data_IF_537590410234
#
_entry.id   IF_537590410234
#
_cell.length_a   1.000
_cell.length_b   1.000
_cell.length_c   1.000
_cell.angle_alpha   90.00
_cell.angle_beta   90.00
_cell.angle_gamma   90.00
#
_symmetry.space_group_name_H-M   'P 1'
#
loop_
_entity.id
_entity.type
_entity.pdbx_description
1 polymer ?
#
# COMPACT_ATOMS: atom_id res chain seq x y z
N UNK A 1 0.96 -4.96 1.52
CA UNK A 1 2.28 -5.19 1.21
C UNK A 1 2.83 -6.15 0.27
N UNK A 2 3.76 -6.34 -0.05
CA UNK A 2 4.22 -7.41 -1.73
C UNK A 2 5.62 -7.63 -1.54
N UNK A 3 6.38 -8.26 -1.05
CA UNK A 3 7.84 -8.36 -1.58
C UNK A 3 7.85 -9.58 -2.15
N UNK A 4 9.34 -10.13 -3.00
CA UNK A 4 9.42 -10.85 -3.48
C UNK A 4 10.84 -11.70 -3.02
N UNK A 5 10.43 -13.07 -2.73
CA UNK A 5 11.63 -13.98 -2.81
C UNK A 5 12.07 -14.51 -4.61
N UNK A 6 13.20 -15.24 -4.53
CA UNK A 6 13.89 -15.18 -6.34
C UNK A 6 12.49 -16.36 -6.63
N UNK A 7 11.79 -16.76 -5.97
CA UNK A 7 10.65 -17.72 -7.42
C UNK A 7 9.24 -17.62 -6.76
N UNK A 8 8.97 -16.02 -6.08
CA UNK A 8 7.72 -15.93 -5.80
C UNK A 8 7.60 -15.01 -5.19
N UNK A 9 6.36 -14.21 -5.11
CA UNK A 9 5.70 -12.98 -4.77
C UNK A 9 4.98 -13.66 -2.68
N UNK A 10 5.13 -12.54 -2.00
CA UNK A 10 5.01 -12.66 -1.06
C UNK A 10 4.11 -11.46 -0.67
N UNK A 11 2.68 -11.84 -0.09
CA UNK A 11 1.61 -11.11 -0.40
C UNK A 11 1.06 -10.60 0.66
N UNK A 12 0.28 -9.81 1.34
CA UNK A 12 -0.18 -9.60 2.93
C UNK A 12 -1.21 -8.71 2.89
N UNK A 13 -2.47 -8.55 2.10
CA UNK A 13 -3.12 -7.62 1.86
C UNK A 13 -3.53 -6.28 3.25
N UNK A 14 -3.52 -7.16 4.41
CA UNK A 14 -3.33 -6.10 5.36
C UNK A 14 -2.76 -6.45 6.45
N UNK A 15 -2.78 -5.50 7.74
CA UNK A 15 -1.69 -6.21 8.86
C UNK A 15 -1.92 -7.31 9.47
N UNK A 16 -3.61 -7.74 9.75
CA UNK A 16 -4.25 -8.49 10.15
C UNK A 16 -4.03 -9.60 9.27
N UNK A 17 -4.79 -10.11 7.96
CA UNK A 17 -4.59 -10.86 6.92
C UNK A 17 -3.82 -11.44 6.73
N UNK A 18 -3.39 -12.47 6.19
CA UNK A 18 -2.99 -13.66 5.88
C UNK A 18 -1.69 -13.36 5.31
N UNK A 19 -0.68 -13.80 5.52
CA UNK A 19 0.66 -13.84 4.30
C UNK A 19 0.51 -14.98 3.29
N UNK A 20 0.26 -14.55 2.16
CA UNK A 20 0.06 -15.32 1.37
C UNK A 20 1.22 -15.41 0.44
N UNK A 21 2.16 -16.93 -0.15
CA UNK A 21 3.10 -16.82 -0.89
C UNK A 21 2.13 -17.15 -2.59
N UNK A 22 2.55 -16.53 -3.50
CA UNK A 22 2.38 -16.83 -5.18
C UNK A 22 3.03 -17.20 -5.61
N UNK A 23 3.70 -18.27 -6.51
CA UNK A 23 4.21 -19.01 -7.29
C UNK A 23 3.71 -18.94 -8.49
N UNK A 24 4.49 -19.26 -9.43
CA UNK A 24 4.16 -19.73 -10.97
C UNK A 24 3.13 -20.26 -11.47
N UNK A 25 2.80 -21.07 -10.34
CA UNK A 25 1.51 -22.27 -10.47
C UNK A 25 0.91 -22.01 -9.48
N UNK A 26 0.70 -20.98 -8.65
CA UNK A 26 -0.32 -20.37 -8.19
C UNK A 26 0.04 -19.66 -6.49
N UNK A 27 -1.10 -19.97 -5.43
CA UNK A 27 -0.96 -19.86 -4.16
C UNK A 27 -0.37 -21.12 -3.78
N UNK A 28 1.60 -20.84 -3.34
CA UNK A 28 2.06 -22.07 -2.95
C UNK A 28 1.75 -22.15 -1.45
N UNK A 29 1.50 -21.09 -0.15
CA UNK A 29 1.13 -21.14 0.76
C UNK A 29 0.65 -19.93 1.04
N UNK A 30 -0.20 -20.72 2.29
CA UNK A 30 -0.97 -19.40 3.17
C UNK A 30 -0.62 -19.35 4.72
N UNK A 31 -0.15 -18.25 5.74
CA UNK A 31 0.10 -18.46 6.85
C UNK A 31 -0.95 -17.28 7.67
N UNK A 32 -0.90 -17.42 8.92
CA UNK A 32 -1.12 -16.36 9.62
C UNK A 32 0.04 -16.19 10.48
N UNK A 33 0.73 -14.77 10.52
CA UNK A 33 1.52 -14.18 11.09
C UNK A 33 0.89 -12.99 12.74
N UNK A 34 -0.28 -13.98 12.78
CA UNK A 34 -0.82 -13.26 14.10
C UNK A 34 -0.64 -11.43 14.34
N UNK A 35 -0.83 -11.00 13.09
CA UNK A 35 -0.90 -9.72 13.50
C UNK A 35 0.62 -9.28 13.09
N UNK A 36 1.70 -9.76 12.76
CA UNK A 36 3.08 -9.31 11.85
C UNK A 36 2.95 -8.38 10.82
N UNK A 37 3.15 -7.78 10.43
CA UNK A 37 3.43 -6.86 9.15
C UNK A 37 4.46 -7.70 8.27
N UNK A 38 3.99 -7.98 6.93
CA UNK A 38 5.14 -8.21 5.72
C UNK A 38 6.17 -7.12 6.27
N UNK A 39 7.34 -7.55 5.89
CA UNK A 39 8.56 -6.55 6.30
C UNK A 39 9.24 -6.82 4.95
N UNK A 40 10.03 -7.87 4.64
CA UNK A 40 11.07 -8.62 3.48
C UNK A 40 10.65 -9.75 3.51
N UNK A 41 11.55 -10.42 2.21
CA UNK A 41 11.20 -11.30 1.79
C UNK A 41 12.70 -11.84 0.95
N UNK A 42 13.13 -12.86 0.95
CA UNK A 42 14.52 -13.38 0.15
C UNK A 42 15.16 -14.65 0.33
N UNK A 43 16.01 -14.78 0.26
CA UNK A 43 16.51 -16.67 0.12
C UNK A 43 15.71 -17.45 1.26
N UNK A 44 14.87 -18.46 1.47
CA UNK A 44 14.20 -19.26 2.32
C UNK A 44 12.94 -18.73 2.84
N UNK A 45 12.38 -17.96 2.32
CA UNK A 45 11.08 -17.25 3.16
C UNK A 45 11.26 -15.74 3.15
N UNK A 46 9.82 -15.43 3.82
CA UNK A 46 9.38 -14.20 4.11
C UNK A 46 9.46 -13.31 5.64
N UNK A 47 9.96 -12.40 5.96
CA UNK A 47 10.40 -11.64 7.55
C UNK A 47 8.61 -11.03 7.46
N UNK A 48 8.41 -11.19 8.47
CA UNK A 48 6.71 -10.18 9.28
C UNK A 48 7.68 -9.53 10.44
N UNK A 49 7.47 -8.13 10.99
CA UNK A 49 7.77 -7.72 12.17
C UNK A 49 6.74 -6.89 12.22
N UNK A 50 6.62 -7.26 14.12
CA UNK A 50 5.41 -6.07 14.69
C UNK A 50 5.82 -4.72 14.28
N UNK A 51 4.86 -3.69 13.51
CA UNK A 51 4.64 -2.23 13.55
C UNK A 51 6.08 -1.56 14.00
N UNK A 52 6.48 -0.50 13.91
CA UNK A 52 7.40 -0.07 14.07
C UNK A 52 6.76 0.46 15.43
N UNK A 53 7.34 1.61 16.39
CA UNK A 53 7.05 2.14 17.42
C UNK A 53 6.16 3.57 16.92
N UNK A 54 5.61 3.98 17.46
CA UNK A 54 5.05 5.67 16.93
C UNK A 54 5.78 6.34 17.27
N UNK A 55 6.08 7.30 16.87
CA UNK A 55 6.89 8.38 16.79
C UNK A 55 6.27 8.98 18.00
N UNK A 56 7.45 9.49 18.99
CA UNK A 56 7.19 9.68 20.51
C UNK A 56 7.49 11.17 20.63
N UNK A 57 6.25 11.71 21.15
CA UNK A 57 6.49 13.13 20.83
C UNK A 57 6.11 14.06 22.53
N UNK A 58 7.09 14.77 23.08
CA UNK A 58 6.93 14.62 24.91
C UNK A 58 7.14 16.78 24.49
N UNK A 59 6.48 17.44 25.68
CA UNK A 59 6.13 18.56 25.54
C UNK A 59 6.89 18.93 26.43
N UNK A 60 7.75 20.33 26.90
CA UNK A 60 8.84 20.60 28.00
C UNK A 60 10.67 19.82 27.52
N UNK A 61 11.28 20.23 27.33
CA UNK A 61 13.00 19.47 26.98
C UNK A 61 13.43 19.02 28.34
N UNK A 62 12.67 18.96 29.61
CA UNK A 62 12.93 18.03 30.49
C UNK A 62 11.95 16.93 30.46
N UNK A 63 11.06 17.03 29.37
CA UNK A 63 10.33 15.55 30.19
C UNK A 63 10.87 14.05 29.54
N UNK A 64 11.21 12.96 30.01
CA UNK A 64 11.55 12.13 29.80
C UNK A 64 10.50 11.12 28.49
N UNK A 65 10.82 10.64 27.72
CA UNK A 65 10.00 9.94 26.85
C UNK A 65 9.86 8.64 27.45
N UNK A 66 8.50 8.33 26.83
CA UNK A 66 8.10 6.81 27.45
C UNK A 66 8.99 5.73 27.33
N UNK A 67 9.62 4.80 27.90
CA UNK A 67 10.38 3.83 27.50
C UNK A 67 9.37 2.92 27.38
N UNK A 68 9.87 2.40 25.46
CA UNK A 68 8.94 0.96 25.26
C UNK A 68 9.75 -0.35 26.01
N UNK A 69 8.60 -0.63 27.37
CA UNK A 69 9.31 -1.59 28.11
C UNK A 69 9.06 -3.18 27.48
N UNK A 70 8.28 -2.90 26.10
CA UNK A 70 7.96 -4.35 25.66
C UNK A 70 8.93 -4.67 24.00
N UNK A 71 9.45 -5.56 24.07
CA UNK A 71 10.14 -5.89 22.97
C UNK A 71 9.26 -6.07 21.67
N UNK A 72 9.65 -6.55 20.68
CA UNK A 72 9.02 -6.15 19.67
C UNK A 72 9.08 -8.44 19.11
N UNK A 73 7.80 -8.54 18.42
CA UNK A 73 8.26 -9.90 17.66
C UNK A 73 8.69 -9.79 15.82
N UNK A 74 9.67 -10.87 15.78
CA UNK A 74 9.56 -10.87 14.67
C UNK A 74 9.19 -12.29 14.00
N UNK A 75 8.57 -12.83 12.85
CA UNK A 75 8.78 -14.35 12.82
C UNK A 75 9.21 -14.23 10.91
N UNK A 76 10.04 -15.14 10.73
CA UNK A 76 10.36 -16.11 9.26
C UNK A 76 9.19 -16.72 9.10
N UNK A 77 8.61 -16.92 7.75
CA UNK A 77 7.60 -17.39 7.56
C UNK A 77 8.41 -18.48 6.23
N UNK A 78 8.88 -19.51 6.60
CA UNK A 78 9.07 -20.20 5.02
C UNK A 78 8.28 -20.83 4.43
N UNK A 79 9.13 -21.31 3.14
CA UNK A 79 7.80 -21.10 1.83
C UNK A 79 7.40 -22.49 2.04
N UNK A 80 7.35 -23.46 2.86
CA UNK A 80 6.56 -24.71 3.83
C UNK A 80 5.07 -23.92 4.44
N UNK A 81 5.22 -23.22 4.83
CA UNK A 81 4.24 -22.28 5.70
C UNK A 81 4.74 -21.94 7.30
N UNK A 82 6.30 -22.79 7.44
CA UNK A 82 6.25 -22.83 8.54
C UNK A 82 6.83 -21.88 9.46
N UNK A 83 6.32 -21.00 10.43
CA UNK A 83 6.38 -20.18 11.33
C UNK A 83 7.46 -19.95 12.18
N UNK A 84 8.67 -19.30 12.24
CA UNK A 84 9.75 -19.22 13.44
C UNK A 84 9.62 -18.13 13.98
N UNK A 85 9.05 -18.15 15.13
CA UNK A 85 9.64 -16.44 16.02
C UNK A 85 10.77 -16.04 16.54
N UNK A 86 11.23 -15.26 16.50
CA UNK A 86 12.27 -13.98 17.21
C UNK A 86 11.68 -13.17 18.30
N UNK A 87 12.30 -13.08 19.49
CA UNK A 87 11.94 -11.98 20.19
C UNK A 87 12.84 -10.98 20.49
N UNK A 88 12.29 -9.85 20.66
CA UNK A 88 13.86 -8.67 20.70
C UNK A 88 13.62 -8.39 22.14
N UNK A 89 14.53 -8.17 22.79
CA UNK A 89 14.72 -7.08 24.06
C UNK A 89 14.00 -5.74 23.89
N UNK A 90 13.69 -5.22 22.08
CA UNK A 90 13.97 -3.98 22.44
C UNK A 90 12.57 -3.62 21.22
N UNK A 91 12.27 -2.55 20.93
CA UNK A 91 11.29 -2.69 19.42
C UNK A 91 12.19 -2.90 18.54
N UNK A 92 11.26 -2.90 17.02
CA UNK A 92 11.97 -2.95 15.87
C UNK A 92 12.00 -1.36 15.57
N UNK A 93 12.79 -0.70 15.31
CA UNK A 93 12.54 0.37 14.55
C UNK A 93 12.57 0.33 12.72
N UNK A 94 13.35 -0.42 12.31
CA UNK A 94 13.56 -0.12 11.06
C UNK A 94 14.82 -2.02 10.52
N UNK A 95 14.43 -1.95 8.87
CA UNK A 95 15.30 -3.43 8.53
C UNK A 95 16.01 -3.09 7.83
N UNK A 96 16.94 -3.97 7.29
CA UNK A 96 17.67 -3.31 6.25
C UNK A 96 18.33 -4.83 5.61
N UNK A 97 18.56 -5.54 4.33
CA UNK A 97 18.91 -6.75 3.69
C UNK A 97 20.12 -6.59 2.84
N UNK A 98 20.74 -7.78 3.39
CA UNK A 98 21.99 -8.32 2.34
C UNK A 98 21.75 -9.51 1.42
N UNK A 99 22.10 -9.76 0.92
CA UNK A 99 22.37 -11.38 0.17
C UNK A 99 22.28 -12.22 1.67
N UNK A 100 22.90 -12.36 2.32
CA UNK A 100 23.28 -12.88 3.35
C UNK A 100 22.46 -12.64 4.59
N UNK A 101 21.54 -11.87 4.83
CA UNK A 101 20.59 -11.60 5.90
C UNK A 101 19.77 -10.74 6.21
N UNK A 102 18.29 -10.55 6.84
CA UNK A 102 18.14 -9.36 7.02
C UNK A 102 18.73 -9.12 8.49
N UNK A 103 19.02 -7.18 8.64
CA UNK A 103 19.24 -6.40 9.34
C UNK A 103 18.13 -6.01 10.07
N UNK A 104 18.19 -6.33 11.36
CA UNK A 104 17.23 -5.33 12.36
C UNK A 104 17.59 -4.30 12.99
N UNK A 105 16.89 -2.98 12.96
CA UNK A 105 17.39 -2.26 13.85
C UNK A 105 16.52 -2.17 15.01
N UNK A 106 16.95 -1.68 16.52
CA UNK A 106 16.56 -2.44 17.79
C UNK A 106 17.14 -1.42 18.11
N UNK A 107 15.73 -0.21 19.00
CA UNK A 107 15.67 1.29 19.75
C UNK A 107 16.44 0.86 21.71
N UNK A 108 17.33 1.10 21.74
CA UNK A 108 17.85 0.62 22.79
C UNK A 108 17.60 1.39 23.93
N UNK A 109 18.13 2.97 23.98
CA UNK A 109 18.05 3.82 24.96
C UNK A 109 17.46 5.13 24.24
N UNK A 110 16.90 6.58 24.84
CA UNK A 110 16.50 7.65 24.39
C UNK A 110 18.11 8.12 24.20
N UNK A 111 18.43 8.59 23.36
CA UNK A 111 19.52 9.42 23.27
C UNK A 111 19.62 10.78 23.58
N UNK A 112 18.59 11.42 23.06
CA UNK A 112 18.44 12.28 22.78
C UNK A 112 16.91 13.28 22.79
N UNK A 113 16.56 14.34 22.99
CA UNK A 113 15.47 14.84 22.58
C UNK A 113 15.48 16.05 21.63
N UNK A 114 14.97 15.69 20.18
CA UNK A 114 15.07 16.57 19.37
C UNK A 114 13.77 17.77 19.49
N UNK A 115 14.21 19.40 19.20
CA UNK A 115 12.92 20.33 19.29
C UNK A 115 12.59 20.49 17.77
N UNK A 116 11.37 20.07 17.95
CA UNK A 116 9.87 20.54 16.74
C UNK A 116 9.66 21.53 17.27
N UNK A 117 9.91 22.42 17.99
CA UNK A 117 9.27 23.63 18.57
C UNK A 117 8.03 23.76 18.78
N UNK A 118 7.56 24.94 19.17
CA UNK A 118 6.36 25.37 20.19
C UNK A 118 6.32 24.45 21.79
N UNK A 119 7.27 24.34 21.89
CA UNK A 119 7.78 23.52 23.46
C UNK A 119 7.58 21.63 23.12
N UNK A 120 7.46 21.40 21.70
CA UNK A 120 7.65 19.76 21.58
C UNK A 120 8.97 19.71 20.67
N UNK A 121 8.59 18.35 21.63
CA UNK A 121 9.81 17.50 21.27
C UNK A 121 9.98 16.53 20.59
N UNK A 122 10.76 15.74 20.01
CA UNK A 122 10.80 14.24 19.48
C UNK A 122 12.23 13.22 20.27
N UNK A 123 11.58 12.06 20.91
CA UNK A 123 12.34 11.30 21.19
C UNK A 123 13.67 10.86 20.19
N UNK A 124 14.71 10.79 20.27
CA UNK A 124 15.51 10.46 19.53
C UNK A 124 16.00 9.22 19.97
N UNK A 125 16.11 8.04 19.40
CA UNK A 125 16.74 6.72 20.12
C UNK A 125 17.64 6.40 19.41
N UNK A 126 18.64 5.65 20.35
CA UNK A 126 20.07 4.94 19.82
C UNK A 126 19.93 3.57 19.71
N UNK A 127 20.33 3.37 18.67
CA UNK A 127 19.63 1.67 17.86
C UNK A 127 20.94 1.40 17.76
N UNK A 128 20.76 0.07 17.41
CA UNK A 128 21.57 -1.30 17.26
C UNK A 128 21.12 -1.89 15.97
N UNK A 129 21.99 -2.95 15.37
CA UNK A 129 21.46 -3.33 13.93
C UNK A 129 22.02 -4.82 14.66
N UNK A 130 21.49 -5.62 14.25
CA UNK A 130 21.36 -7.15 14.72
C UNK A 130 21.16 -8.11 12.98
N UNK A 131 22.53 -8.79 12.74
CA UNK A 131 21.87 -9.99 11.51
C UNK A 131 21.09 -11.07 11.69
N UNK A 132 20.07 -11.62 11.38
CA UNK A 132 19.35 -12.58 11.40
C UNK A 132 19.59 -13.55 9.71
N UNK A 133 19.93 -14.59 9.53
CA UNK A 133 20.57 -15.33 8.67
C UNK A 133 18.95 -15.37 7.48
N UNK A 134 19.02 -15.30 6.44
CA UNK A 134 17.75 -15.73 5.52
C UNK A 134 17.30 -17.69 5.61
N UNK A 135 18.41 -17.90 5.75
CA UNK A 135 18.11 -19.44 6.01
C UNK A 135 19.30 -20.41 7.01
N UNK A 136 18.78 -21.27 7.41
CA UNK A 136 19.39 -22.50 8.76
C UNK A 136 18.33 -21.94 9.61
N UNK A 137 19.01 -22.31 11.36
CA UNK A 137 18.20 -21.95 12.22
C UNK A 137 18.28 -20.53 12.89
N UNK A 138 17.36 -20.30 13.92
CA UNK A 138 17.42 -19.24 14.13
C UNK A 138 17.51 -18.72 15.73
N UNK A 139 18.10 -17.80 16.03
CA UNK A 139 18.17 -17.94 17.77
C UNK A 139 16.60 -17.54 18.25
N UNK A 140 16.47 -17.76 19.37
CA UNK A 140 14.27 -17.61 19.97
C UNK A 140 14.49 -15.98 20.30
N UNK A 141 15.70 -15.31 20.82
CA UNK A 141 15.73 -14.12 21.13
C UNK A 141 16.71 -13.48 20.81
N UNK A 142 16.71 -12.09 20.03
CA UNK A 142 18.07 -11.31 19.97
C UNK A 142 18.04 -9.84 20.87
N UNK A 143 19.24 -9.80 21.22
CA UNK A 143 19.27 -8.50 21.85
C UNK A 143 20.12 -7.35 21.39
N UNK A 144 19.57 -6.22 21.86
CA UNK A 144 20.51 -4.77 20.88
C UNK A 144 21.91 -4.48 21.84
N UNK A 145 21.72 -5.04 22.77
CA UNK A 145 23.64 -5.22 23.26
C UNK A 145 24.60 -5.83 22.06
N UNK A 146 24.66 -6.55 21.44
CA UNK A 146 25.43 -7.56 20.61
C UNK A 146 25.70 -7.21 19.26
N UNK A 147 24.50 -6.35 18.64
CA UNK A 147 24.57 -5.32 18.07
C UNK A 147 25.32 -4.20 17.31
N UNK A 148 25.43 -3.93 15.48
CA UNK A 148 26.33 -2.98 15.50
C UNK A 148 25.55 -1.67 15.47
N UNK A 149 26.75 -0.48 15.66
CA UNK A 149 25.64 0.71 15.37
C UNK A 149 25.34 1.04 14.43
N UNK A 150 25.98 0.96 12.63
CA UNK A 150 25.07 1.00 11.89
C UNK A 150 25.49 -0.36 10.77
N UNK A 151 24.37 -0.63 10.01
CA UNK A 151 24.16 -2.15 9.08
C UNK A 151 25.39 -1.82 8.02
N UNK A 152 25.73 -2.74 7.67
CA UNK A 152 26.67 -2.82 6.77
C UNK A 152 26.76 -2.09 5.46
N UNK A 153 27.45 -1.55 4.67
CA UNK A 153 27.13 -0.54 3.94
C UNK A 153 26.36 -0.84 2.55
N UNK A 154 26.84 -2.13 2.25
CA UNK A 154 25.98 -3.22 1.41
C UNK A 154 24.78 -3.62 1.70
N UNK A 155 24.24 -2.95 2.48
CA UNK A 155 22.62 -3.52 3.26
C UNK A 155 21.82 -2.36 2.79
N UNK A 156 20.60 -2.63 1.67
CA UNK A 156 19.99 -2.02 1.81
C UNK A 156 18.37 -1.75 2.14
N UNK A 157 18.03 -0.38 3.02
CA UNK A 157 16.65 -0.24 3.56
C UNK A 157 15.86 -0.60 3.22
N UNK A 158 15.07 -1.46 3.68
CA UNK A 158 13.81 -2.21 3.72
C UNK A 158 12.69 -0.58 4.34
N UNK A 159 12.07 -0.63 3.34
CA UNK A 159 10.73 0.12 3.79
C UNK A 159 9.57 -1.34 4.43
N UNK A 160 8.71 -1.10 5.48
CA UNK A 160 8.03 -2.36 5.70
C UNK A 160 6.67 -1.86 4.27
N UNK A 161 6.63 -2.93 4.03
CA UNK A 161 5.58 -3.48 2.21
C UNK A 161 6.68 -4.05 1.44
N UNK A 162 8.11 -4.30 1.55
CA UNK A 162 9.21 -4.73 0.48
C UNK A 162 10.06 -4.25 0.13
N UNK A 163 10.75 -5.44 -0.51
CA UNK A 163 12.24 -4.72 -0.98
C UNK A 163 11.46 -4.62 -2.98
N UNK A 164 11.28 -3.42 -3.48
CA UNK A 164 10.01 -2.62 -4.37
C UNK A 164 9.90 -1.20 -3.63
N UNK A 165 10.74 -0.12 -3.68
CA UNK A 165 10.12 0.74 -2.99
C UNK A 165 8.35 0.90 -3.74
N UNK A 166 7.59 0.89 -3.50
CA UNK A 166 6.23 1.66 -4.10
C UNK A 166 5.60 2.37 -2.76
N UNK A 167 5.83 3.25 -2.42
CA UNK A 167 4.61 4.30 -1.73
C UNK A 167 3.60 4.24 -2.42
N UNK A 168 2.53 4.20 -2.63
CA UNK A 168 1.57 4.05 -3.37
C UNK A 168 1.12 5.40 -3.48
N UNK A 169 2.06 6.22 -3.88
CA UNK A 169 1.86 7.70 -4.55
C UNK A 169 2.06 6.96 -6.47
N UNK A 170 0.77 7.73 -6.53
CA UNK A 170 0.46 7.51 -8.39
C UNK A 170 2.02 8.20 -8.37
N UNK A 171 2.66 7.37 -8.95
CA UNK A 171 3.50 8.46 -10.40
C UNK A 171 2.53 8.99 -10.92
N UNK A 172 3.03 10.41 -11.05
CA UNK A 172 2.54 11.86 -12.42
C UNK A 172 4.12 11.65 -13.18
N UNK A 173 3.46 11.67 -14.53
CA UNK A 173 4.72 11.35 -15.72
C UNK A 173 4.94 13.20 -16.05
N UNK A 174 4.27 14.08 -15.36
CA UNK A 174 4.21 15.38 -15.68
C UNK A 174 5.27 15.84 -14.52
N UNK A 175 5.21 15.14 -13.76
CA UNK A 175 6.00 16.25 -12.43
C UNK A 175 7.47 14.81 -11.89
N UNK A 176 7.17 13.67 -12.51
CA UNK A 176 8.58 13.02 -12.07
C UNK A 176 8.56 11.99 -13.97
N UNK A 177 9.13 12.26 -14.76
CA UNK A 177 9.02 11.39 -15.81
C UNK A 177 10.10 10.30 -15.62
N UNK A 178 10.96 10.42 -14.88
CA UNK A 178 11.99 9.19 -14.02
C UNK A 178 12.06 8.77 -13.23
N UNK A 179 10.97 7.79 -13.17
CA UNK A 179 11.28 6.99 -11.64
C UNK A 179 12.31 6.41 -11.09
N UNK A 180 13.09 7.11 -10.11
CA UNK A 180 14.41 6.79 -9.85
C UNK A 180 13.98 5.00 -8.99
N UNK A 181 12.84 4.31 -9.03
CA UNK A 181 12.61 3.16 -8.65
C UNK A 181 13.02 2.17 -9.95
N UNK A 182 14.48 1.57 -9.96
CA UNK A 182 14.86 0.43 -10.91
C UNK A 182 14.12 -0.82 -10.23
N UNK A 183 13.73 -1.81 -11.18
CA UNK A 183 13.53 -3.50 -10.84
C UNK A 183 14.78 -3.92 -11.48
N UNK A 184 15.55 -4.79 -10.84
CA UNK A 184 16.19 -5.71 -11.81
C UNK A 184 15.94 -7.11 -11.75
N UNK A 185 15.67 -7.56 -13.02
CA UNK A 185 15.04 -8.91 -13.00
C UNK A 185 15.48 -8.88 -14.83
N UNK A 186 15.66 -10.94 -14.73
CA UNK A 186 16.00 -11.31 -16.33
C UNK A 186 16.76 -10.51 -16.85
N UNK A 187 18.23 -10.33 -16.41
CA UNK A 187 19.25 -9.20 -16.45
C UNK A 187 18.86 -8.17 -17.15
N UNK A 188 17.19 -7.36 -17.16
CA UNK A 188 17.29 -5.94 -17.19
C UNK A 188 16.63 -5.60 -16.44
N UNK A 189 17.16 -3.92 -16.26
CA UNK A 189 16.99 -2.90 -15.34
C UNK A 189 15.20 -2.13 -16.18
N UNK A 190 14.99 -2.83 -15.25
CA UNK A 190 13.04 -2.00 -15.36
C UNK A 190 12.47 -0.68 -14.80
N UNK A 191 12.54 0.14 -15.49
CA UNK A 191 11.47 1.24 -14.81
C UNK A 191 9.86 1.27 -15.04
N UNK A 192 9.33 1.74 -14.08
CA UNK A 192 7.94 1.89 -14.27
C UNK A 192 7.89 3.03 -15.00
N UNK A 193 6.25 3.87 -15.25
CA UNK A 193 5.91 5.15 -15.24
C UNK A 193 4.44 5.18 -15.94
N UNK A 194 4.11 6.32 -16.76
CA UNK A 194 3.03 6.63 -17.44
C UNK A 194 3.70 6.91 -18.61
N UNK A 195 2.90 6.58 -19.57
CA UNK A 195 2.69 7.40 -21.09
C UNK A 195 1.84 7.87 -21.21
N UNK A 196 1.88 8.98 -21.38
CA UNK A 196 0.78 9.90 -21.78
C UNK A 196 0.06 9.25 -23.20
N UNK A 197 -0.83 9.41 -22.86
CA UNK A 197 -2.01 9.26 -23.88
C UNK A 197 -1.56 10.41 -25.25
N UNK A 198 -1.80 10.27 -26.77
CA UNK A 198 -1.46 11.35 -27.79
C UNK A 198 -2.98 12.15 -27.49
N UNK A 199 -3.40 12.87 -26.38
CA UNK A 199 -4.54 13.85 -26.45
C UNK A 199 -4.24 15.11 -27.80
N UNK A 200 -4.92 15.53 -28.24
CA UNK A 200 -5.17 16.39 -29.29
C UNK A 200 -5.08 17.89 -28.38
N UNK A 201 -4.31 18.84 -28.54
CA UNK A 201 -3.49 19.61 -27.77
C UNK A 201 -4.68 20.51 -27.35
N UNK A 202 -5.96 20.87 -28.00
CA UNK A 202 -6.84 21.77 -27.65
C UNK A 202 -7.59 21.68 -26.69
N UNK A 203 -7.28 20.75 -25.80
CA UNK A 203 -8.34 20.89 -24.49
C UNK A 203 -7.36 20.87 -23.02
N UNK A 204 -6.44 21.68 -22.92
CA UNK A 204 -5.45 21.98 -22.03
C UNK A 204 -6.09 21.98 -20.28
N UNK A 205 -7.70 22.44 -20.53
CA UNK A 205 -8.15 22.73 -19.12
C UNK A 205 -8.75 21.67 -17.98
N UNK A 206 -8.46 20.21 -18.25
CA UNK A 206 -9.24 19.04 -17.32
C UNK A 206 -7.76 18.92 -16.74
N UNK A 207 -7.35 19.23 -15.51
CA UNK A 207 -5.60 18.77 -15.23
C UNK A 207 -5.39 17.43 -14.15
N UNK A 208 -5.72 16.40 -15.51
CA UNK A 208 -4.94 15.45 -15.15
C UNK A 208 -5.14 14.17 -16.80
N UNK A 209 -4.17 14.24 -17.31
CA UNK A 209 -4.36 13.41 -18.80
C UNK A 209 -4.24 12.26 -18.21
N UNK A 210 -5.33 11.33 -19.04
CA UNK A 210 -5.51 9.75 -19.21
C UNK A 210 -3.76 9.28 -19.49
N UNK A 211 -3.14 9.16 -18.39
CA UNK A 211 -1.81 7.88 -18.93
C UNK A 211 -2.31 6.29 -18.78
N UNK A 212 -1.41 6.06 -19.62
CA UNK A 212 -1.17 4.09 -19.44
C UNK A 212 0.14 3.88 -18.72
N UNK A 213 0.05 3.32 -17.69
CA UNK A 213 0.87 2.34 -17.50
C UNK A 213 1.65 1.83 -18.12
N UNK A 214 3.31 1.87 -17.80
CA UNK A 214 3.87 0.70 -18.60
C UNK A 214 4.94 0.72 -17.76
N UNK A 215 6.00 -0.42 -18.02
CA UNK A 215 7.00 -1.11 -18.12
C UNK A 215 7.76 -1.41 -18.80
N UNK A 216 9.22 -0.87 -18.60
CA UNK A 216 10.43 -0.85 -19.55
C UNK A 216 11.55 -1.54 -19.34
N UNK A 217 12.01 -2.28 -19.94
CA UNK A 217 13.40 -3.03 -19.86
C UNK A 217 14.21 -2.52 -20.22
N UNK A 218 15.59 -1.82 -19.81
CA UNK A 218 16.62 -1.78 -20.64
C UNK A 218 17.52 -2.96 -19.83
N UNK A 219 18.62 -2.65 -21.31
CA UNK A 219 19.61 -3.57 -20.83
C UNK A 219 20.67 -3.03 -19.81
N UNK A 220 21.11 -4.30 -18.99
CA UNK A 220 21.62 -3.89 -17.48
C UNK A 220 23.44 -3.87 -18.58
N UNK A 221 24.41 -2.79 -18.47
CA UNK A 221 25.58 -3.04 -18.59
C UNK A 221 26.49 -4.49 -17.84
N UNK A 222 27.27 -4.34 -18.81
CA UNK A 222 28.16 -5.50 -18.00
C UNK A 222 28.45 -5.74 -16.53
N UNK A 223 28.44 -6.31 -15.74
CA UNK A 223 27.97 -6.59 -14.24
C UNK A 223 29.24 -5.83 -13.89
N UNK A 224 30.38 -6.20 -14.36
CA UNK A 224 31.69 -6.17 -13.86
C UNK A 224 32.34 -4.38 -14.25
N UNK A 225 31.42 -3.94 -14.32
CA UNK A 225 31.64 -2.03 -14.11
C UNK A 225 31.02 -1.83 -13.47
N UNK A 226 31.11 -1.29 -12.07
CA UNK A 226 30.43 -0.58 -11.05
C UNK A 226 29.55 0.72 -11.87
N UNK A 227 28.28 0.44 -11.43
CA UNK A 227 27.63 0.82 -12.44
C UNK A 227 27.42 3.02 -11.55
N UNK A 228 28.23 3.93 -12.34
CA UNK A 228 28.24 5.02 -11.83
C UNK A 228 26.67 5.75 -13.04
N UNK A 229 25.92 5.99 -11.91
CA UNK A 229 24.64 6.58 -12.40
C UNK A 229 24.92 7.72 -13.31
N UNK A 230 25.70 8.77 -12.96
CA UNK A 230 26.33 9.80 -13.83
C UNK A 230 27.34 9.19 -14.81
N UNK A 231 27.51 8.16 -15.26
CA UNK A 231 28.17 8.04 -16.83
C UNK A 231 27.58 7.75 -17.71
N UNK A 232 27.57 9.53 -18.30
CA UNK A 232 26.60 9.47 -19.95
C UNK A 232 26.95 8.01 -21.17
N UNK A 233 26.37 7.20 -20.83
CA UNK A 233 26.22 5.68 -21.75
C UNK A 233 25.21 4.50 -21.45
N UNK A 234 24.82 5.03 -20.43
CA UNK A 234 23.16 4.54 -20.12
C UNK A 234 22.13 4.47 -21.80
N UNK A 235 21.88 3.42 -22.45
CA UNK A 235 21.09 3.15 -23.31
C UNK A 235 19.57 3.79 -23.17
N UNK A 236 19.53 5.04 -23.78
CA UNK A 236 17.83 5.76 -23.38
C UNK A 236 16.87 5.19 -23.60
N UNK A 237 16.84 4.32 -24.70
CA UNK A 237 16.12 3.53 -25.59
C UNK A 237 15.57 1.94 -24.78
N UNK A 238 14.40 1.87 -24.39
CA UNK A 238 14.26 0.58 -23.98
C UNK A 238 14.31 -0.27 -24.74
N UNK A 239 14.52 -1.86 -24.45
CA UNK A 239 14.86 -2.92 -25.19
C UNK A 239 13.47 -3.15 -25.56
N UNK A 240 12.28 -3.20 -24.57
CA UNK A 240 10.85 -3.53 -24.60
C UNK A 240 10.07 -2.72 -24.09
N UNK A 241 8.54 -2.37 -23.92
CA UNK A 241 7.99 -1.43 -23.15
C UNK A 241 6.66 -2.48 -22.99
N UNK A 242 6.03 -2.50 -22.39
CA UNK A 242 4.99 -3.30 -21.80
C UNK A 242 3.92 -2.27 -21.51
N UNK A 243 2.54 -2.27 -21.83
CA UNK A 243 1.51 -1.37 -21.81
C UNK A 243 0.09 -2.59 -20.74
N UNK A 244 0.66 -1.73 -19.72
CA UNK A 244 -0.02 -2.78 -18.76
C UNK A 244 -1.49 -1.72 -17.80
N UNK A 245 -2.08 -0.98 -18.30
CA UNK A 245 -3.33 -0.46 -18.20
C UNK A 245 -3.61 1.15 -17.92
N UNK A 246 -4.70 1.09 -17.57
CA UNK A 246 -5.26 2.71 -17.13
C UNK A 246 -4.90 2.90 -15.83
N UNK A 247 -4.76 1.44 -15.29
CA UNK A 247 -4.59 1.60 -13.60
C UNK A 247 -3.49 1.18 -13.03
N UNK A 248 -3.33 1.78 -11.95
CA UNK A 248 -1.86 2.18 -11.31
C UNK A 248 -1.35 0.33 -10.71
N UNK A 249 -0.06 0.90 -11.02
CA UNK A 249 0.95 -0.01 -10.20
C UNK A 249 0.70 -0.07 -8.73
N UNK A 250 0.41 -1.41 -7.49
CA UNK A 250 0.78 -1.20 -6.57
C UNK A 250 2.25 -2.19 -5.97
N UNK A 251 2.60 -2.79 -6.62
CA UNK A 251 4.06 -3.44 -6.75
C UNK A 251 4.63 -4.34 -7.72
N UNK A 252 5.92 -4.07 -7.53
CA UNK A 252 6.67 -4.94 -8.91
C UNK A 252 7.81 -5.46 -8.21
N UNK A 253 8.33 -6.92 -8.64
CA UNK A 253 9.53 -7.13 -8.37
C UNK A 253 10.04 -8.37 -9.23
N UNK A 254 11.06 -8.56 -9.06
CA UNK A 254 11.93 -9.49 -10.08
C UNK A 254 11.93 -11.13 -9.26
N UNK A 255 11.21 -12.14 -10.11
CA UNK A 255 10.96 -13.05 -9.76
C UNK A 255 11.25 -14.36 -10.84
N UNK A 256 12.76 -15.19 -10.56
CA UNK A 256 13.24 -16.07 -11.39
C UNK A 256 13.83 -15.22 -12.58
N UNK A 257 13.15 -15.78 -13.74
CA UNK A 257 13.39 -15.15 -15.46
C UNK A 257 12.25 -13.53 -15.54
N UNK A 258 11.66 -13.40 -14.68
CA UNK A 258 10.32 -12.35 -15.10
C UNK A 258 10.74 -10.68 -14.05
N UNK A 259 9.91 -9.84 -14.85
CA UNK A 259 9.41 -8.67 -13.86
C UNK A 259 7.82 -9.12 -13.49
N UNK A 260 7.29 -9.13 -12.29
CA UNK A 260 6.41 -9.34 -12.01
C UNK A 260 5.60 -8.31 -11.20
N UNK A 261 4.55 -7.98 -12.14
CA UNK A 261 3.74 -6.46 -11.26
C UNK A 261 2.21 -7.03 -11.14
N UNK A 262 2.39 -6.45 -9.95
CA UNK A 262 0.64 -6.12 -9.23
C UNK A 262 -0.05 -4.70 -9.87
N UNK A 263 -1.01 -4.83 -10.56
CA UNK A 263 -1.43 -3.63 -10.91
C UNK A 263 -3.24 -3.51 -10.11
N UNK A 264 -3.66 -2.36 -10.11
CA UNK A 264 -4.97 -2.06 -9.71
C UNK A 264 -6.30 -2.70 -10.63
N UNK A 265 -5.98 -2.85 -11.76
CA UNK A 265 -6.96 -3.68 -12.57
C UNK A 265 -6.52 -4.72 -14.02
N UNK A 266 -7.05 -4.96 -14.69
CA UNK A 266 -6.70 -5.86 -15.45
C UNK A 266 -6.03 -5.41 -16.75
N UNK A 267 -5.07 -5.70 -17.55
CA UNK A 267 -4.46 -5.08 -18.53
C UNK A 267 -5.48 -4.79 -19.82
N UNK A 268 -4.67 -3.89 -20.58
CA UNK A 268 -5.15 -4.01 -22.17
C UNK A 268 -5.64 -4.64 -22.61
N UNK A 269 -4.88 -5.96 -22.88
CA UNK A 269 -5.14 -6.82 -23.53
C UNK A 269 -6.51 -7.90 -22.77
N UNK A 270 -7.03 -7.88 -21.98
CA UNK A 270 -7.71 -8.73 -21.25
C UNK A 270 -8.87 -7.60 -21.00
N UNK A 271 -8.91 -6.28 -21.08
CA UNK A 271 -10.12 -5.45 -21.20
C UNK A 271 -11.16 -6.05 -21.99
N UNK A 272 -12.62 -6.63 -21.52
CA UNK A 272 -13.76 -6.54 -22.17
C UNK A 272 -13.19 -6.14 -23.64
N UNK A 273 -13.42 -6.32 -24.95
CA UNK A 273 -13.50 -5.11 -25.94
C UNK A 273 -14.92 -4.61 -25.30
N UNK A 274 -14.66 -3.32 -25.06
CA UNK A 274 -15.82 -2.21 -25.16
C UNK A 274 -16.31 -2.02 -26.69
N UNK A 275 -17.23 -2.94 -27.29
CA UNK A 275 -17.53 -2.89 -28.04
C UNK A 275 -18.50 -1.98 -28.71
N UNK A 276 -18.42 -0.60 -29.33
CA UNK A 276 -18.36 0.41 -29.59
C UNK A 276 -19.92 0.83 -30.04
N UNK A 277 -20.84 -0.42 -29.98
CA UNK A 277 -21.85 -0.59 -30.03
C UNK A 277 -23.33 -0.73 -29.43
N UNK A 278 -23.53 0.64 -28.74
CA UNK A 278 -24.64 0.40 -27.84
C UNK A 278 -24.64 1.94 -27.18
N UNK A 279 -25.41 2.56 -28.31
CA UNK A 279 -26.53 3.90 -28.08
C UNK A 279 -28.07 2.90 -27.69
N UNK A 280 -27.85 2.14 -26.84
CA UNK A 280 -28.87 1.46 -26.18
C UNK A 280 -28.79 0.91 -24.52
N UNK A 281 -28.20 1.80 -23.60
CA UNK A 281 -27.91 1.47 -22.57
C UNK A 281 -28.90 0.66 -21.61
N UNK A 282 -28.70 -0.89 -21.84
CA UNK A 282 -29.72 -1.75 -21.04
C UNK A 282 -29.77 -2.05 -19.85
N UNK A 283 -30.89 -2.09 -19.36
CA UNK A 283 -31.34 -2.04 -17.76
C UNK A 283 -30.67 -3.15 -16.96
N UNK A 284 -30.08 -3.85 -17.84
CA UNK A 284 -28.69 -5.01 -16.86
C UNK A 284 -27.40 -4.23 -16.63
N UNK A 285 -27.24 -3.33 -17.19
CA UNK A 285 -25.61 -2.45 -16.81
C UNK A 285 -26.02 -1.38 -15.94
N UNK A 286 -27.36 -1.14 -15.43
CA UNK A 286 -28.05 -0.56 -14.71
C UNK A 286 -28.10 -0.89 -13.25
N UNK A 287 -27.69 -2.58 -13.50
CA UNK A 287 -27.94 -3.35 -12.18
C UNK A 287 -27.01 -3.42 -11.60
N UNK A 288 -25.20 -3.06 -13.04
CA UNK A 288 -24.14 -3.52 -11.79
C UNK A 288 -24.17 -2.71 -10.66
N UNK A 289 -24.58 -3.02 -9.62
CA UNK A 289 -23.92 -2.39 -8.14
C UNK A 289 -22.68 -2.04 -8.25
N UNK A 290 -22.31 -1.94 -7.09
CA UNK A 290 -20.68 -1.26 -6.60
C UNK A 290 -19.60 -2.48 -6.48
N UNK A 291 -19.70 -3.88 -7.33
CA UNK A 291 -18.92 -4.78 -7.76
C UNK A 291 -18.28 -4.38 -9.07
N UNK A 292 -18.21 -3.67 -9.73
CA UNK A 292 -17.68 -3.06 -10.96
C UNK A 292 -16.36 -2.47 -10.18
N UNK A 293 -15.74 -2.93 -9.47
CA UNK A 293 -14.04 -2.39 -9.34
C UNK A 293 -13.02 -3.32 -9.95
N UNK A 294 -12.24 -2.62 -10.54
CA UNK A 294 -11.42 -3.73 -11.49
C UNK A 294 -10.87 -4.45 -10.57
N UNK A 295 -10.77 -5.75 -10.85
CA UNK A 295 -9.82 -7.01 -10.29
C UNK A 295 -8.57 -6.50 -9.88
N UNK A 296 -7.46 -6.36 -9.17
CA UNK A 296 -6.74 -6.49 -9.15
C UNK A 296 -5.62 -8.10 -10.14
N UNK A 297 -4.85 -7.63 -10.94
CA UNK A 297 -4.19 -8.88 -11.20
C UNK A 297 -2.28 -8.91 -11.21
N UNK A 298 -1.93 -9.89 -11.30
CA UNK A 298 -0.36 -10.41 -11.12
C UNK A 298 -0.41 -10.61 -12.54
N UNK A 299 1.09 -9.98 -13.24
CA UNK A 299 1.01 -9.67 -14.73
C UNK A 299 2.65 -10.05 -14.37
N UNK A 300 3.00 -10.98 -15.47
CA UNK A 300 4.52 -11.81 -15.59
C UNK A 300 5.17 -11.12 -16.73
N UNK A 301 6.23 -10.48 -16.76
CA UNK A 301 7.13 -9.82 -17.89
C UNK A 301 7.97 -10.60 -18.31
N UNK A 302 8.63 -10.33 -19.58
CA UNK A 302 10.08 -11.16 -19.59
C UNK A 302 10.50 -10.20 -20.84
N UNK A 303 11.72 -9.70 -21.17
CA UNK A 303 12.46 -8.90 -22.05
C UNK A 303 12.23 -9.25 -23.30
N UNK A 304 12.92 -10.68 -23.39
CA UNK A 304 12.76 -11.52 -24.51
C UNK A 304 11.43 -12.12 -25.17
N UNK A 305 10.76 -11.73 -24.60
CA UNK A 305 9.26 -12.20 -25.13
C UNK A 305 7.98 -10.73 -25.14
N UNK A 306 7.47 -10.41 -26.23
CA UNK A 306 6.55 -9.26 -26.88
C UNK A 306 5.14 -9.41 -25.72
N UNK A 307 4.63 -10.73 -25.07
CA UNK A 307 2.97 -10.87 -24.73
C UNK A 307 3.66 -10.64 -23.34
N UNK A 308 2.17 -9.75 -22.62
CA UNK A 308 2.17 -9.94 -21.14
C UNK A 308 1.64 -11.14 -20.90
N UNK A 309 2.32 -11.72 -19.74
CA UNK A 309 1.74 -13.02 -19.21
C UNK A 309 0.47 -12.83 -17.95
N UNK A 310 -0.85 -13.10 -18.41
CA UNK A 310 -1.24 -12.86 -16.64
C UNK A 310 -0.77 -14.03 -15.94
N UNK A 311 -0.71 -13.76 -14.40
CA UNK A 311 0.03 -15.34 -13.89
C UNK A 311 -1.48 -14.91 -13.00
N UNK A 312 -2.00 -14.26 -12.46
CA UNK A 312 -3.16 -14.21 -11.96
C UNK A 312 -4.18 -13.18 -11.65
N UNK A 313 -5.62 -13.52 -12.11
CA UNK A 313 -6.62 -12.70 -11.65
C UNK A 313 -6.86 -12.35 -10.50
N UNK A 314 -7.53 -11.49 -9.70
CA UNK A 314 -7.62 -11.29 -8.45
C UNK A 314 -8.68 -12.65 -7.79
N UNK A 315 -9.49 -13.23 -9.03
CA UNK A 315 -10.72 -13.72 -9.19
C UNK A 315 -10.20 -14.96 -9.07
N UNK A 316 -8.70 -15.78 -9.33
CA UNK A 316 -8.58 -16.69 -9.11
C UNK A 316 -7.74 -17.52 -7.74
N UNK A 317 -7.58 -16.20 -7.13
CA UNK A 317 -6.84 -16.30 -5.92
C UNK A 317 -8.06 -16.87 -4.58
N UNK A 318 -8.52 -18.23 -4.46
CA UNK A 318 -9.35 -18.29 -3.30
C UNK A 318 -8.37 -18.74 -2.04
N UNK A 319 -8.39 -18.09 -1.05
CA UNK A 319 -7.54 -17.87 0.22
C UNK A 319 -8.80 -18.26 1.17
N UNK A 320 -10.20 -18.18 0.69
CA UNK A 320 -11.51 -18.21 1.72
C UNK A 320 -11.12 -19.61 2.99
N UNK A 321 -10.69 -21.13 2.18
CA UNK A 321 -10.49 -21.83 3.44
C UNK A 321 -9.19 -21.72 4.26
N UNK A 322 -8.13 -20.39 3.76
CA UNK A 322 -7.12 -20.21 4.40
C UNK A 322 -7.48 -18.84 5.22
N UNK A 323 -8.67 -18.57 5.32
CA UNK A 323 -9.05 -16.95 6.09
C UNK A 323 -9.40 -17.21 7.85
N UNK A 324 -9.05 -16.63 8.44
CA UNK A 324 -9.61 -16.98 9.91
C UNK A 324 -11.17 -16.98 9.55
N UNK A 325 -11.94 -18.06 10.50
CA UNK A 325 -13.21 -17.86 10.63
C UNK A 325 -13.44 -16.71 10.80
N UNK A 326 -14.85 -16.25 10.67
CA UNK A 326 -14.92 -14.30 11.50
C UNK A 326 -15.11 -15.04 12.64
N UNK A 327 -14.53 -13.97 13.45
CA UNK A 327 -14.58 -14.16 15.27
C UNK A 327 -16.25 -13.69 15.39
N UNK A 328 -16.75 -14.13 16.53
CA UNK A 328 -17.93 -13.78 17.05
C UNK A 328 -18.18 -12.50 16.82
N UNK A 329 -19.34 -11.86 16.44
CA UNK A 329 -19.54 -10.44 16.27
C UNK A 329 -19.46 -9.99 17.20
N UNK A 330 -18.39 -8.67 17.75
CA UNK A 330 -18.56 -8.34 18.86
C UNK A 330 -19.77 -7.36 19.29
N UNK A 331 -19.96 -7.46 20.56
CA UNK A 331 -21.12 -7.54 21.23
C UNK A 331 -21.98 -6.49 21.19
N UNK A 332 -21.14 -5.06 20.82
CA UNK A 332 -20.64 -3.76 20.90
C UNK A 332 -21.21 -3.16 19.32
N UNK A 333 -20.84 -4.14 18.06
CA UNK A 333 -21.55 -4.08 16.92
C UNK A 333 -22.24 -3.18 16.59
N UNK A 334 -23.19 -2.95 16.78
CA UNK A 334 -24.42 -2.63 16.27
C UNK A 334 -24.69 -0.72 17.26
N UNK A 335 -24.20 -0.81 18.67
CA UNK A 335 -23.66 0.35 19.28
C UNK A 335 -22.50 1.36 18.42
N UNK A 336 -21.37 0.66 18.13
CA UNK A 336 -20.16 1.41 17.83
C UNK A 336 -20.94 2.05 16.32
N UNK A 337 -21.61 0.80 15.10
CA UNK A 337 -21.96 1.40 14.10
C UNK A 337 -23.16 2.56 14.35
N UNK A 338 -24.20 2.69 15.01
CA UNK A 338 -24.67 3.92 15.12
C UNK A 338 -24.33 4.94 15.76
N UNK A 339 -22.80 4.90 16.48
CA UNK A 339 -22.18 5.96 17.52
C UNK A 339 -21.42 6.50 15.58
N UNK A 340 -20.36 5.93 15.20
CA UNK A 340 -20.20 6.43 13.46
C UNK A 340 -21.10 6.86 12.90
N UNK A 341 -22.36 6.24 12.54
CA UNK A 341 -23.58 7.02 11.76
C UNK A 341 -23.64 8.03 12.17
N UNK A 342 -23.77 8.73 13.94
CA UNK A 342 -24.22 9.82 14.07
C UNK A 342 -23.50 11.08 14.05
N UNK A 343 -22.13 10.32 13.97
CA UNK A 343 -21.42 11.46 13.64
C UNK A 343 -20.91 11.99 12.86
N UNK A 344 -21.09 10.85 11.46
CA UNK A 344 -20.91 11.00 10.15
C UNK A 344 -22.25 11.67 9.65
N UNK A 345 -23.26 11.63 10.17
CA UNK A 345 -24.48 12.13 9.28
C UNK A 345 -24.46 14.02 9.65
N UNK A 346 -23.69 14.66 10.76
CA UNK A 346 -23.45 16.04 11.05
C UNK A 346 -22.23 16.50 10.35
N UNK A 347 -21.73 16.37 9.41
CA UNK A 347 -20.49 17.17 8.74
C UNK A 347 -20.88 18.18 8.26
N UNK A 348 -21.73 18.58 8.09
CA UNK A 348 -22.19 20.19 7.90
C UNK A 348 -22.70 20.86 9.13
N UNK A 349 -22.10 19.84 10.04
CA UNK A 349 -22.17 20.78 11.72
C UNK A 349 -20.93 19.77 12.36
N UNK A 350 -20.38 20.25 11.83
CA UNK A 350 -19.12 19.49 12.74
C UNK A 350 -18.76 20.05 13.86
N UNK A 351 -18.36 20.78 13.57
CA UNK A 351 -18.04 21.87 15.31
C UNK A 351 -18.60 23.03 15.55
N UNK A 352 -18.76 23.35 16.80
CA UNK A 352 -19.28 24.69 16.92
C UNK A 352 -18.35 25.83 17.05
N UNK A 353 -18.19 26.69 16.97
CA UNK A 353 -17.54 27.63 17.04
C UNK A 353 -18.59 29.20 17.70
N UNK A 354 -18.22 30.25 17.87
CA UNK A 354 -18.77 31.55 18.30
C UNK A 354 -19.84 32.04 17.69
N UNK A 355 -20.06 31.75 16.47
CA UNK A 355 -21.14 32.13 15.55
C UNK A 355 -21.79 31.12 15.26
N UNK A 356 -21.76 29.88 16.03
CA UNK A 356 -22.92 28.45 15.63
C UNK A 356 -21.88 27.51 14.92
N UNK A 357 -23.14 26.71 14.95
CA UNK A 357 -22.14 25.30 14.11
C UNK A 357 -21.97 25.76 12.57
N UNK A 358 -20.74 24.96 12.41
CA UNK A 358 -19.88 24.80 11.43
C UNK A 358 -19.92 23.41 10.59
N UNK A 359 -19.14 23.46 9.06
CA UNK A 359 -19.44 22.32 8.23
C UNK A 359 -17.75 22.18 8.44
N UNK A 360 -17.39 20.64 8.64
CA UNK A 360 -16.05 19.73 7.94
C UNK A 360 -14.89 21.04 7.92
N UNK A 361 -15.28 21.10 6.36
CA UNK A 361 -14.74 22.49 5.54
C UNK A 361 -15.82 23.77 5.11
N UNK A 362 -15.10 24.32 4.36
CA UNK A 362 -15.89 25.10 3.31
C UNK A 362 -16.59 24.66 2.54
N UNK A 363 -17.65 24.77 1.63
CA UNK A 363 -18.76 24.34 0.82
C UNK A 363 -19.36 23.03 0.70
N UNK A 364 -19.11 22.35 2.00
CA UNK A 364 -19.69 20.95 2.74
C UNK A 364 -21.53 21.80 2.81
N UNK A 365 -22.50 20.84 2.37
CA UNK A 365 -23.82 21.17 2.99
C UNK A 365 -24.62 19.63 2.62
N UNK A 366 -25.93 19.41 3.42
CA UNK A 366 -26.74 18.83 3.14
C UNK A 366 -26.31 17.38 3.55
N UNK A 367 -25.41 16.85 4.16
CA UNK A 367 -24.55 15.89 4.32
C UNK A 367 -25.66 15.13 5.10
N UNK A 368 -25.72 13.56 4.51
CA UNK A 368 -26.51 12.72 5.15
C UNK A 368 -25.29 11.34 5.20
N UNK A 369 -25.52 10.60 6.05
CA UNK A 369 -24.98 9.50 6.60
C UNK A 369 -26.11 7.99 6.43
N UNK A 370 -25.73 6.71 5.82
CA UNK A 370 -26.42 5.69 6.45
C UNK A 370 -25.68 4.18 6.74
N UNK A 371 -26.14 3.01 6.95
CA UNK A 371 -25.51 1.65 7.56
C UNK A 371 -25.64 1.53 5.63
N UNK A 372 -24.60 0.69 5.36
CA UNK A 372 -24.95 -0.39 4.67
C UNK A 372 -24.01 -1.44 4.63
N UNK A 373 -24.66 -3.21 4.35
CA UNK A 373 -24.39 -4.31 5.02
C UNK A 373 -24.35 -5.16 5.93
N UNK A 374 -24.23 -5.80 6.03
CA UNK A 374 -23.96 -6.66 7.46
C UNK A 374 -23.06 -6.89 7.90
N UNK A 375 -22.50 -6.64 9.37
CA UNK A 375 -21.46 -7.10 9.57
C UNK A 375 -21.05 -8.30 9.65
N UNK A 376 -19.34 -8.44 8.95
CA UNK A 376 -18.07 -7.41 9.18
C UNK A 376 -18.35 -6.67 7.69
N UNK A 377 -19.11 -6.73 6.85
CA UNK A 377 -18.89 -5.87 6.00
C UNK A 377 -19.97 -4.82 6.16
N UNK A 378 -20.26 -3.92 7.10
CA UNK A 378 -20.77 -3.24 7.25
C UNK A 378 -20.12 -1.54 7.35
N UNK A 379 -20.45 -0.56 6.33
CA UNK A 379 -19.90 0.38 6.20
C UNK A 379 -20.69 1.33 6.28
N UNK A 380 -20.53 2.59 6.54
CA UNK A 380 -21.06 4.40 6.14
C UNK A 380 -20.82 4.53 5.09
N UNK A 381 -22.47 4.73 4.45
CA UNK A 381 -22.62 5.79 3.05
C UNK A 381 -22.07 6.93 3.78
N UNK A 382 -21.59 7.93 3.29
CA UNK A 382 -21.80 9.31 3.65
C UNK A 382 -21.54 10.24 2.43
N UNK A 383 -22.77 10.91 2.14
CA UNK A 383 -22.58 12.16 0.89
C UNK A 383 -23.19 13.09 1.57
N UNK A 384 -22.85 14.16 0.36
CA UNK A 384 -22.95 15.81 0.89
C UNK A 384 -23.31 16.33 -0.78
N UNK A 385 -23.49 17.24 -0.08
CA UNK A 385 -23.07 18.81 -1.85
C UNK A 385 -21.94 19.72 -1.21
N UNK A 386 -21.20 19.64 -2.18
CA UNK A 386 -19.89 20.76 -2.58
C UNK A 386 -19.78 21.71 -3.60
N UNK A 387 -19.87 22.35 -3.08
CA UNK A 387 -20.33 23.89 -3.83
C UNK A 387 -18.87 23.75 -4.99
N UNK A 388 -17.38 23.34 -5.23
CA UNK A 388 -17.15 23.75 -6.05
C UNK A 388 -17.10 22.25 -7.30
N UNK A 389 -18.41 21.44 -6.88
CA UNK A 389 -18.84 20.42 -7.80
C UNK A 389 -20.32 20.13 -7.69
N UNK A 390 -20.62 21.73 -8.37
CA UNK A 390 -22.54 21.89 -8.67
C UNK A 390 -22.61 20.86 -9.52
N UNK A 391 -23.69 20.27 -9.14
CA UNK A 391 -24.89 19.36 -10.14
C UNK A 391 -24.62 17.94 -9.47
N UNK A 392 -23.23 17.28 -8.84
CA UNK A 392 -23.33 16.01 -8.20
C UNK A 392 -23.57 16.43 -6.69
N UNK A 393 -23.84 14.91 -6.05
CA UNK A 393 -23.40 14.72 -4.07
C UNK A 393 -21.85 14.44 -4.59
N UNK A 394 -20.88 14.78 -4.11
CA UNK A 394 -20.20 13.56 -3.20
C UNK A 394 -20.32 12.43 -2.40
N UNK A 395 -19.85 11.48 -2.42
CA UNK A 395 -20.20 10.23 -2.07
C UNK A 395 -19.20 9.08 -2.05
N UNK A 396 -18.87 9.25 -0.28
CA UNK A 396 -17.64 8.10 0.40
C UNK A 396 -18.26 7.03 0.85
N UNK A 397 -17.51 6.17 1.14
CA UNK A 397 -17.82 4.84 2.11
C UNK A 397 -16.66 4.46 3.33
N UNK A 398 -17.07 4.47 3.49
CA UNK A 398 -16.27 4.06 5.31
C UNK A 398 -16.36 2.64 6.38
N UNK A 399 -15.26 1.98 5.75
CA UNK A 399 -15.41 0.32 6.45
C UNK A 399 -15.77 0.54 8.37
N UNK A 400 -16.29 0.07 8.73
CA UNK A 400 -16.60 0.01 10.13
C UNK A 400 -16.00 -1.26 11.00
N UNK A 401 -15.50 -1.88 10.28
CA UNK A 401 -14.83 -3.52 10.69
C UNK A 401 -14.11 -4.06 9.46
N UNK A 402 -12.57 -4.59 9.96
CA UNK A 402 -11.43 -5.01 9.02
C UNK A 402 -12.28 -6.28 9.33
N UNK A 403 -11.37 -6.79 7.99
CA UNK A 403 -12.11 -8.46 7.11
C UNK A 403 -11.89 -9.44 8.31
N UNK A 404 -11.73 -9.38 9.76
CA UNK A 404 -11.84 -9.75 10.67
C UNK A 404 -12.84 -10.11 11.69
N UNK A 405 -13.35 -8.81 10.86
CA UNK A 405 -15.05 -8.19 11.37
C UNK A 405 -14.68 -7.29 13.24
N UNK A 406 -13.29 -7.06 13.17
CA UNK A 406 -12.82 -6.61 14.13
C UNK A 406 -13.03 -4.77 13.92
N UNK A 407 -13.41 -4.02 15.22
CA UNK A 407 -14.14 -2.67 15.07
C UNK A 407 -12.74 -1.79 14.53
N UNK A 408 -12.85 -1.31 13.63
CA UNK A 408 -11.72 -0.83 12.68
C UNK A 408 -12.14 0.85 12.94
N UNK A 409 -11.38 1.76 14.00
CA UNK A 409 -11.88 3.31 14.01
C UNK A 409 -11.38 4.20 12.74
N UNK A 410 -12.16 4.49 12.36
CA UNK A 410 -12.19 5.63 11.23
C UNK A 410 -11.91 6.93 12.35
N UNK A 411 -10.88 6.43 12.77
CA UNK A 411 -10.16 8.10 13.83
C UNK A 411 -9.30 8.40 12.32
N UNK A 412 -9.68 10.07 12.28
CA UNK A 412 -8.78 10.22 11.07
C UNK A 412 -9.71 10.78 9.88
N UNK A 413 -10.73 9.78 9.61
CA UNK A 413 -11.49 9.78 8.03
C UNK A 413 -11.79 10.92 7.77
N UNK A 414 -12.41 11.51 9.17
CA UNK A 414 -13.00 13.11 8.67
C UNK A 414 -11.76 14.21 8.32
N UNK A 415 -10.64 13.75 8.81
CA UNK A 415 -9.96 15.16 8.75
C UNK A 415 -8.95 14.08 7.44
N UNK A 416 -9.03 13.00 6.82
CA UNK A 416 -8.20 12.74 5.61
C UNK A 416 -9.70 13.44 4.29
N UNK A 417 -11.01 13.18 5.00
CA UNK A 417 -11.72 13.96 3.61
C UNK A 417 -11.77 15.69 3.74
N UNK A 418 -11.39 16.17 5.05
CA UNK A 418 -11.13 17.79 5.40
C UNK A 418 -9.86 18.02 4.17
N UNK A 419 -8.72 17.19 4.67
CA UNK A 419 -7.45 17.48 3.20
C UNK A 419 -7.97 17.15 2.02
N UNK A 420 -8.83 16.03 1.72
CA UNK A 420 -8.86 15.66 0.42
C UNK A 420 -9.85 17.29 -0.43
N UNK A 421 -10.58 17.38 0.56
CA UNK A 421 -11.59 18.73 -0.26
C UNK A 421 -10.97 20.07 -0.36
N UNK A 422 -10.00 20.13 0.79
CA UNK A 422 -8.90 21.44 1.06
C UNK A 422 -7.90 21.73 -0.25
N UNK A 423 -7.56 20.24 -0.44
CA UNK A 423 -6.44 20.25 -1.54
C UNK A 423 -7.11 19.69 -2.78
N UNK A 424 -8.60 20.14 -3.24
CA UNK A 424 -8.73 19.68 -4.27
C UNK A 424 -8.75 18.64 -4.46
N UNK A 425 -8.32 17.49 -4.05
CA UNK A 425 -8.34 16.08 -4.61
C UNK A 425 -9.59 15.54 -4.26
N UNK A 426 -10.65 15.94 -5.18
CA UNK A 426 -11.87 15.26 -5.37
C UNK A 426 -11.52 14.84 -7.04
N UNK A 427 -12.66 14.00 -7.34
CA UNK A 427 -12.60 13.28 -8.99
C UNK A 427 -12.93 14.01 -9.90
N UNK A 428 -12.73 14.10 -11.07
CA UNK A 428 -13.29 15.04 -11.91
C UNK A 428 -14.93 14.43 -12.30
N UNK A 429 -15.63 15.85 -12.63
CA UNK A 429 -16.92 15.41 -12.85
C UNK A 429 -17.52 14.61 -13.98
N UNK A 430 -16.53 14.19 -14.67
CA UNK A 430 -16.65 13.02 -15.78
C UNK A 430 -16.54 11.93 -14.65
N UNK A 431 -16.43 11.70 -14.22
CA UNK A 431 -16.36 10.47 -12.93
C UNK A 431 -17.77 10.01 -12.62
N UNK A 432 -18.66 11.38 -12.24
CA UNK A 432 -19.41 11.12 -11.95
C UNK A 432 -20.93 10.00 -12.45
N UNK A 433 -21.17 9.30 -11.25
CA UNK A 433 -22.32 7.95 -11.79
C UNK A 433 -23.21 8.19 -10.89
N UNK A 434 -24.56 8.07 -11.66
CA UNK A 434 -26.24 8.51 -11.43
C UNK A 434 -26.05 9.51 -10.04
N UNK A 435 -25.75 10.82 -10.55
CA UNK A 435 -25.74 12.14 -10.02
C UNK A 435 -24.95 11.44 -8.91
N UNK A 436 -23.75 11.00 -8.40
CA UNK A 436 -22.87 10.84 -7.22
C UNK A 436 -21.39 10.80 -8.17
N UNK A 437 -20.85 11.55 -7.01
CA UNK A 437 -19.09 11.19 -7.52
C UNK A 437 -18.64 10.92 -6.40
N UNK A 438 -17.71 9.33 -6.56
CA UNK A 438 -17.56 8.62 -5.45
C UNK A 438 -15.68 8.80 -5.51
N UNK A 439 -15.02 9.50 -3.53
CA UNK A 439 -14.70 9.45 -3.00
C UNK A 439 -13.63 8.64 -2.37
#
# INVERSE_FOLDING_TARGET
MVCADEDGLWVQHSRRGPLVRVDLDGVATAVWTQGLVLAAAGPGGAWCTSPPPAQELVRGGEAEPVIFAGGAALARVERDGTVRKVFTDAPVSALATTDEALWVQLDVEPAALRELGADTYEGTWSSRWVPLPWTGDLPQRIEAVGGLPQPPSTAVAVRPGGVGRWSGYLYDPDVDADSEEVVEAAGSSWRMGWQPEAVDVQDESEGRRPGRVVAAAFAVPDPLGVPDPRVEGFSTEPVRVFQLGSYGISAAAGVGEHLVVVTGGPPPSLEPTRDGSTAGGSEAERRAGPRDRPTPCVVALHPGTSELRLWLSGDEVDISDLCWPLVPRPLDADSYAQQVLTSWSRMDRYWQGPDGWHPLTSGVSGSRARLIGDWPATRVEFTFDYAPRPGVRVRRFIALFDELGAIEYPEYADVGLMEDLDTERVPPLTDARDGFLDM
#
